data_IF_078967147975
#
_entry.id   IF_078967147975
#
_cell.length_a   1.000
_cell.length_b   1.000
_cell.length_c   1.000
_cell.angle_alpha   90.00
_cell.angle_beta   90.00
_cell.angle_gamma   90.00
#
_symmetry.space_group_name_H-M   'P 1'
#
loop_
_entity.id
_entity.type
_entity.pdbx_description
1 polymer ?
#
# COMPACT_ATOMS: atom_id res chain seq x y z
N UNK A 1 -27.52 8.58 6.16
CA UNK A 1 -26.64 8.77 6.27
C UNK A 1 -25.69 8.61 5.42
N UNK A 2 -25.07 9.49 5.40
CA UNK A 2 -23.94 9.19 3.87
C UNK A 2 -22.78 9.49 4.93
N UNK A 3 -22.56 9.16 6.12
CA UNK A 3 -21.35 9.46 6.23
C UNK A 3 -20.51 7.89 5.98
N UNK A 4 -20.85 6.94 6.11
CA UNK A 4 -19.83 5.68 5.32
C UNK A 4 -19.91 5.58 3.88
N UNK A 5 -20.64 6.28 2.75
CA UNK A 5 -20.44 6.65 1.74
C UNK A 5 -19.01 7.52 1.21
N UNK A 6 -19.03 8.71 2.10
CA UNK A 6 -18.47 9.77 2.27
C UNK A 6 -17.18 9.45 2.38
N UNK A 7 -16.92 8.50 3.63
CA UNK A 7 -15.47 7.82 4.14
C UNK A 7 -15.41 7.15 2.67
N UNK A 8 -15.78 6.03 2.31
CA UNK A 8 -15.45 5.29 0.98
C UNK A 8 -15.25 6.32 -0.24
N UNK A 9 -15.97 7.42 -0.42
CA UNK A 9 -15.81 8.66 -1.20
C UNK A 9 -14.68 9.06 -1.46
N UNK A 10 -13.65 9.19 0.20
CA UNK A 10 -12.78 9.84 0.43
C UNK A 10 -11.20 8.88 0.18
N UNK A 11 -11.40 7.93 -0.34
CA UNK A 11 -10.51 6.77 -0.55
C UNK A 11 -11.10 6.28 -1.70
N UNK A 12 -10.66 7.17 -2.84
CA UNK A 12 -10.93 6.82 -4.25
C UNK A 12 -9.58 7.25 -4.85
N UNK A 13 -8.88 6.02 -5.59
CA UNK A 13 -7.68 5.83 -6.05
C UNK A 13 -7.90 5.55 -7.57
N UNK A 14 -7.70 6.64 -8.42
CA UNK A 14 -7.80 7.04 -10.20
C UNK A 14 -7.48 5.19 -10.65
N UNK A 15 -7.90 4.78 -11.19
CA UNK A 15 -7.57 3.32 -12.10
C UNK A 15 -7.89 1.98 -11.06
N UNK A 16 -8.27 2.42 -9.20
CA UNK A 16 -8.07 1.38 -9.21
C UNK A 16 -9.59 0.99 -8.13
N UNK A 17 -10.15 -0.37 -8.26
CA UNK A 17 -11.74 -0.83 -8.20
C UNK A 17 -11.36 -1.84 -7.00
N UNK A 18 -10.37 -2.48 -6.68
CA UNK A 18 -10.01 -3.60 -5.53
C UNK A 18 -9.82 -2.90 -4.24
N UNK A 19 -11.43 -3.85 -3.71
CA UNK A 19 -11.55 -3.49 -2.34
C UNK A 19 -11.00 -3.67 -1.62
N UNK A 20 -10.03 -4.61 -1.60
CA UNK A 20 -9.02 -4.88 -0.61
C UNK A 20 -7.93 -3.88 -0.58
N UNK A 21 -7.55 -3.34 -1.78
CA UNK A 21 -6.53 -2.36 -1.77
C UNK A 21 -6.43 -0.77 -1.24
N UNK A 22 -8.20 -0.57 -1.77
CA UNK A 22 -8.19 0.72 -1.18
C UNK A 22 -9.08 0.62 0.86
N UNK A 23 -9.26 -0.27 1.21
CA UNK A 23 -9.52 -0.90 2.23
C UNK A 23 -8.25 -1.01 3.06
N UNK A 24 -6.96 -1.17 2.27
CA UNK A 24 -5.91 -1.07 2.86
C UNK A 24 -5.41 0.66 3.29
N UNK A 25 -5.30 0.98 2.69
CA UNK A 25 -5.05 2.19 2.54
C UNK A 25 -5.89 3.28 4.03
N UNK A 26 -7.10 2.92 4.06
CA UNK A 26 -8.25 3.50 4.54
C UNK A 26 -7.66 2.77 5.95
N UNK A 27 -7.48 1.71 6.09
CA UNK A 27 -7.36 1.24 7.84
C UNK A 27 -5.94 1.07 8.48
N UNK A 28 -5.01 1.65 7.29
CA UNK A 28 -3.78 2.10 7.36
C UNK A 28 -3.75 3.26 7.91
N UNK A 29 -4.25 4.11 7.55
CA UNK A 29 -4.71 5.80 7.60
C UNK A 29 -5.47 5.88 9.10
N UNK A 30 -6.09 5.23 9.33
CA UNK A 30 -7.26 5.24 10.53
C UNK A 30 -6.53 4.77 11.58
N UNK A 31 -5.51 3.92 11.74
CA UNK A 31 -4.63 3.50 12.71
C UNK A 31 -5.16 2.16 12.72
N UNK A 32 -5.90 1.46 11.98
CA UNK A 32 -6.55 -0.09 12.43
C UNK A 32 -5.51 -0.90 12.17
N UNK A 33 -4.16 -1.07 12.51
CA UNK A 33 -3.34 -1.71 11.88
C UNK A 33 -3.71 -3.69 11.97
N UNK A 34 -4.65 -3.57 12.99
CA UNK A 34 -4.62 -5.21 12.96
C UNK A 34 -6.02 -5.59 11.89
N UNK A 35 -6.95 -4.78 11.45
CA UNK A 35 -7.69 -4.86 10.17
C UNK A 35 -6.60 -4.46 9.12
N UNK A 36 -5.64 -3.85 8.97
CA UNK A 36 -4.92 -3.96 7.59
C UNK A 36 -4.25 -5.44 7.56
N UNK A 37 -4.04 -5.69 8.52
CA UNK A 37 -3.03 -6.98 8.86
C UNK A 37 -4.25 -8.02 8.14
N UNK A 38 -5.37 -8.19 8.50
CA UNK A 38 -6.34 -9.09 8.02
C UNK A 38 -6.66 -9.04 6.71
N UNK A 39 -6.54 -8.19 5.76
CA UNK A 39 -6.59 -7.95 4.35
C UNK A 39 -5.87 -8.77 3.65
N UNK A 40 -4.92 -9.25 4.43
CA UNK A 40 -3.35 -9.90 3.76
C UNK A 40 -3.97 -11.48 3.53
N UNK A 41 -3.42 -12.63 2.72
CA UNK A 41 -3.64 -13.53 2.87
C UNK A 41 -3.01 -14.28 3.98
N UNK A 42 -3.19 -15.76 4.57
CA UNK A 42 -2.77 -16.16 6.64
C UNK A 42 -1.01 -16.23 6.11
N UNK A 43 -0.71 -16.93 4.61
CA UNK A 43 0.63 -16.05 4.72
C UNK A 43 1.35 -15.32 4.01
N UNK A 44 0.76 -14.22 3.76
CA UNK A 44 0.89 -12.90 3.60
C UNK A 44 2.12 -12.64 3.64
N UNK A 45 2.54 -11.69 2.93
CA UNK A 45 4.17 -11.18 3.18
C UNK A 45 3.80 -9.27 2.88
N UNK A 46 4.66 -8.88 3.46
CA UNK A 46 4.82 -7.32 3.31
C UNK A 46 6.42 -7.46 3.16
N UNK A 47 6.71 -6.26 1.96
CA UNK A 47 8.23 -6.25 1.93
C UNK A 47 8.47 -4.34 2.35
N UNK A 48 8.30 -4.04 3.85
CA UNK A 48 8.52 -2.43 3.51
C UNK A 48 9.99 -1.60 3.32
N UNK A 49 10.29 -0.34 3.02
CA UNK A 49 11.50 -0.07 2.40
C UNK A 49 12.64 -0.32 3.11
N UNK A 50 13.50 -0.90 2.39
CA UNK A 50 14.93 -1.06 3.37
C UNK A 50 15.00 -2.26 4.28
N UNK A 51 14.19 -3.32 4.27
CA UNK A 51 13.76 -4.40 5.27
C UNK A 51 13.17 -5.70 4.74
N UNK A 52 13.40 -6.57 5.55
CA UNK A 52 13.80 -7.95 4.48
C UNK A 52 12.39 -8.13 4.40
N UNK A 53 11.55 -9.39 3.81
CA UNK A 53 10.33 -9.48 4.05
C UNK A 53 9.74 -9.96 5.53
N UNK A 54 8.33 -9.88 5.62
CA UNK A 54 7.53 -9.79 6.94
C UNK A 54 6.86 -10.70 6.08
N UNK A 55 6.28 -12.15 7.28
CA UNK A 55 5.33 -12.95 7.04
C UNK A 55 4.62 -12.93 8.13
N UNK A 56 3.20 -13.32 7.70
CA UNK A 56 2.21 -13.43 8.39
C UNK A 56 1.44 -12.37 9.04
N UNK A 57 0.16 -12.43 9.21
CA UNK A 57 -0.90 -11.53 9.49
C UNK A 57 -0.15 -10.98 10.75
N UNK A 58 0.45 -11.66 11.90
CA UNK A 58 0.75 -11.22 13.23
C UNK A 58 1.86 -10.53 13.35
N UNK A 59 2.46 -11.10 12.32
CA UNK A 59 4.35 -10.38 12.29
C UNK A 59 3.49 -8.70 11.60
N UNK A 60 2.57 -8.56 10.49
CA UNK A 60 2.91 -7.79 9.65
C UNK A 60 1.49 -6.67 11.05
N UNK A 61 0.88 -7.09 11.26
CA UNK A 61 0.19 -6.40 12.54
C UNK A 61 1.08 -5.90 13.54
N UNK A 62 2.12 -6.68 14.14
CA UNK A 62 3.19 -5.93 15.04
C UNK A 62 4.25 -4.70 14.40
N UNK A 63 4.53 -5.23 13.08
CA UNK A 63 5.35 -4.33 12.59
C UNK A 63 4.72 -2.76 11.93
N UNK A 64 3.40 -2.90 11.93
CA UNK A 64 2.70 -1.62 11.74
C UNK A 64 2.44 -0.61 12.37
N UNK A 65 2.06 -1.25 13.89
CA UNK A 65 1.95 -1.04 14.79
C UNK A 65 3.30 0.02 15.32
N UNK A 66 4.05 -0.89 15.33
CA UNK A 66 6.08 -0.05 15.38
C UNK A 66 6.30 1.05 14.75
N UNK A 67 5.95 0.71 13.73
CA UNK A 67 6.63 1.75 12.44
C UNK A 67 5.78 2.90 12.14
N UNK A 68 4.44 2.37 11.83
CA UNK A 68 3.44 3.52 11.04
C UNK A 68 2.55 4.03 12.01
N UNK A 69 2.47 4.45 12.91
CA UNK A 69 1.38 4.92 13.99
C UNK A 69 1.50 6.65 13.41
N UNK A 70 2.71 7.32 12.92
CA UNK A 70 2.47 8.28 12.41
C UNK A 70 2.62 8.64 10.70
N UNK A 71 2.37 7.88 9.89
CA UNK A 71 2.95 7.92 9.09
C UNK A 71 0.98 8.05 7.93
N UNK A 72 1.13 8.68 7.45
CA UNK A 72 -0.39 8.54 6.23
C UNK A 72 -0.21 8.72 4.96
N UNK A 73 -0.83 7.95 4.75
CA UNK A 73 -0.48 7.24 3.24
C UNK A 73 -1.42 8.27 2.23
N UNK A 74 -1.39 8.53 0.99
CA UNK A 74 -2.09 9.66 0.21
C UNK A 74 -1.55 8.90 -1.07
N UNK A 75 -2.43 7.77 -1.73
CA UNK A 75 -2.22 7.10 -2.88
C UNK A 75 -2.90 8.02 -3.79
N UNK A 76 -2.10 8.43 -4.93
CA UNK A 76 -2.81 9.14 -6.49
C UNK A 76 -3.63 8.50 -7.05
N UNK A 77 -2.75 7.35 -8.06
CA UNK A 77 -3.24 6.81 -9.15
C UNK A 77 -2.47 5.20 -9.19
N UNK A 78 -3.44 4.46 -9.72
CA UNK A 78 -2.93 3.12 -10.02
C UNK A 78 -3.22 2.42 -11.23
N UNK A 79 -2.53 1.10 -11.51
CA UNK A 79 -2.73 0.15 -12.54
C UNK A 79 -3.12 -0.87 -11.81
N UNK A 80 -4.12 -1.59 -12.45
CA UNK A 80 -4.30 -3.24 -12.19
C UNK A 80 -4.33 -3.73 -12.94
N UNK A 81 -3.53 -5.07 -12.88
CA UNK A 81 -3.16 -5.98 -13.97
C UNK A 81 -3.51 -7.08 -14.09
N UNK A 82 -4.37 -8.01 -14.68
CA UNK A 82 -4.73 -9.75 -14.18
C UNK A 82 -3.56 -10.28 -14.72
N UNK A 83 -2.92 -11.12 -13.81
CA UNK A 83 -1.96 -12.09 -14.26
C UNK A 83 -2.65 -13.50 -13.78
N UNK A 84 -1.90 -14.32 -14.07
CA UNK A 84 -2.23 -16.34 -14.49
C UNK A 84 -2.76 -16.42 -13.07
N UNK A 85 -4.00 -17.54 -12.97
CA UNK A 85 -3.99 -18.28 -12.22
C UNK A 85 -5.24 -16.87 -11.50
N UNK A 86 -5.80 -16.15 -11.63
CA UNK A 86 -6.89 -15.60 -11.52
C UNK A 86 -6.10 -14.30 -10.23
N UNK A 87 -5.11 -14.45 -10.23
CA UNK A 87 -4.38 -13.02 -9.56
C UNK A 87 -4.22 -11.85 -10.24
N UNK A 88 -4.10 -11.00 -9.43
CA UNK A 88 -3.92 -9.78 -10.04
C UNK A 88 -3.24 -9.09 -9.21
N UNK A 89 -1.85 -7.97 -10.25
CA UNK A 89 -1.17 -6.98 -10.11
C UNK A 89 -1.34 -5.64 -9.89
N UNK A 90 -1.43 -5.10 -8.40
CA UNK A 90 -2.10 -3.71 -8.46
C UNK A 90 -1.45 -2.72 -7.97
N UNK A 91 -0.30 -1.55 -8.90
CA UNK A 91 0.07 -0.60 -8.49
C UNK A 91 -0.50 0.45 -8.12
N UNK A 92 0.29 1.12 -6.94
CA UNK A 92 -0.09 2.19 -6.90
C UNK A 92 0.66 3.43 -6.45
N UNK A 93 0.63 4.77 -7.04
CA UNK A 93 1.61 5.49 -6.71
C UNK A 93 0.80 6.74 -6.13
N UNK A 94 1.67 7.57 -5.17
CA UNK A 94 1.07 8.30 -4.02
C UNK A 94 2.72 8.86 -3.31
N UNK A 95 2.11 9.38 -1.92
CA UNK A 95 2.96 10.09 -1.36
C UNK A 95 2.85 9.42 0.41
N UNK A 96 3.33 9.31 0.96
CA UNK A 96 3.33 9.26 2.39
C UNK A 96 4.03 10.20 3.33
N UNK A 97 2.87 10.89 4.41
CA UNK A 97 3.65 11.75 5.18
C UNK A 97 4.22 11.71 6.43
N UNK A 98 5.07 11.78 6.91
CA UNK A 98 5.47 11.88 8.33
C UNK A 98 5.78 12.52 8.80
N UNK A 99 6.16 12.31 10.17
CA UNK A 99 5.97 13.45 10.64
C UNK A 99 7.27 14.84 10.40
N UNK A 100 7.54 14.20 9.54
CA UNK A 100 9.02 14.80 9.42
C UNK A 100 8.75 15.56 7.65
N UNK A 101 8.17 14.49 7.35
CA UNK A 101 8.67 15.24 5.41
C UNK A 101 7.33 14.32 4.91
N UNK A 102 7.37 14.46 3.66
CA UNK A 102 6.54 13.99 2.39
C UNK A 102 7.21 12.88 1.58
N UNK A 103 7.14 11.85 1.16
CA UNK A 103 7.89 11.26 0.29
C UNK A 103 7.29 10.47 -0.52
N UNK A 104 7.49 10.08 -2.00
CA UNK A 104 7.12 9.50 -3.07
C UNK A 104 7.59 8.14 -2.57
N UNK A 105 5.81 7.12 -3.34
CA UNK A 105 5.70 6.02 -2.69
C UNK A 105 5.31 5.56 -4.43
N UNK A 106 5.73 4.11 -4.29
CA UNK A 106 4.97 3.05 -5.20
C UNK A 106 4.28 1.36 -4.19
N UNK A 107 3.50 1.63 -4.14
CA UNK A 107 2.85 0.09 -3.38
C UNK A 107 2.67 -0.58 -4.78
N UNK A 108 3.04 -2.06 -4.32
CA UNK A 108 2.94 -2.92 -5.48
C UNK A 108 1.89 -3.96 -4.61
N UNK A 109 0.91 -4.74 -4.90
CA UNK A 109 0.37 -5.46 -4.23
C UNK A 109 0.31 -6.87 -5.35
N UNK A 110 0.03 -7.94 -4.77
CA UNK A 110 -0.02 -8.92 -5.58
C UNK A 110 -1.64 -9.76 -4.86
N UNK A 111 -2.96 -9.52 -5.49
CA UNK A 111 -3.68 -10.14 -4.80
C UNK A 111 -3.71 -11.65 -5.26
N UNK A 112 -4.41 -12.80 -4.17
CA UNK A 112 -4.82 -14.31 -4.50
C UNK A 112 -6.47 -14.58 -5.42
N UNK A 113 -6.91 -15.55 -5.60
CA UNK A 113 -7.81 -15.56 -5.98
C UNK A 113 -8.81 -15.49 -5.46
N UNK A 114 -8.83 -15.21 -4.12
CA UNK A 114 -9.96 -14.83 -3.00
C UNK A 114 -9.74 -13.09 -2.46
N UNK A 115 -9.06 -12.64 -3.44
CA UNK A 115 -8.81 -11.21 -3.37
C UNK A 115 -7.94 -10.67 -2.31
N UNK A 116 -7.38 -11.74 -1.34
CA UNK A 116 -6.41 -11.25 -0.29
C UNK A 116 -5.17 -10.73 -1.00
N UNK A 117 -4.81 -10.07 0.01
CA UNK A 117 -3.20 -9.68 -0.45
C UNK A 117 -2.00 -10.42 -0.17
N UNK A 118 -1.68 -11.31 -1.07
CA UNK A 118 -0.47 -12.16 -0.83
C UNK A 118 0.87 -11.58 -0.70
N UNK A 119 0.87 -10.18 -1.54
CA UNK A 119 2.21 -9.35 -1.25
C UNK A 119 2.25 -7.99 -1.33
N UNK A 120 2.95 -7.60 -0.72
CA UNK A 120 3.28 -5.90 -0.46
C UNK A 120 3.95 -5.57 -0.84
N UNK A 121 4.97 -5.21 -1.19
CA UNK A 121 6.15 -4.10 -1.74
C UNK A 121 5.75 -3.13 -1.46
N UNK A 122 6.76 -2.08 -0.70
CA UNK A 122 6.26 -0.37 -0.67
C UNK A 122 7.70 0.19 -1.19
N UNK A 123 7.93 0.82 -2.07
CA UNK A 123 8.92 1.46 -2.49
C UNK A 123 9.15 2.88 -2.47
N UNK A 124 10.35 3.34 -1.60
CA UNK A 124 10.47 4.65 -1.90
C UNK A 124 11.18 5.21 -3.45
N UNK A 125 10.13 6.22 -3.75
CA UNK A 125 10.59 6.70 -5.11
C UNK A 125 11.27 8.16 -4.79
N UNK A 126 12.38 8.22 -5.52
CA UNK A 126 13.15 9.65 -5.63
C UNK A 126 12.65 10.83 -6.22
N UNK A 127 12.83 11.98 -5.70
CA UNK A 127 11.99 13.29 -6.41
C UNK A 127 12.20 13.14 -8.03
N UNK A 128 11.74 13.82 -8.92
CA UNK A 128 11.79 14.03 -10.16
C UNK A 128 13.24 14.51 -10.72
N UNK A 129 13.74 15.09 -9.93
CA UNK A 129 15.07 16.02 -9.79
C UNK A 129 16.15 14.81 -9.66
N UNK A 130 16.04 14.28 -8.87
CA UNK A 130 16.63 12.66 -8.67
C UNK A 130 16.85 11.95 -9.30
N UNK A 131 15.87 11.53 -9.89
CA UNK A 131 15.54 10.53 -11.00
C UNK A 131 16.06 10.87 -12.31
N UNK A 132 16.02 12.19 -12.65
CA UNK A 132 16.73 12.69 -13.55
C UNK A 132 18.24 12.65 -13.64
N UNK A 133 18.52 13.13 -12.44
CA UNK A 133 20.04 13.49 -12.00
C UNK A 133 20.73 11.77 -12.32
N UNK A 134 20.08 10.81 -12.25
CA UNK A 134 20.37 9.23 -11.98
C UNK A 134 20.22 9.21 -13.60
N UNK A 135 19.47 9.28 -14.30
CA UNK A 135 19.90 9.08 -15.60
C UNK A 135 20.59 9.65 -16.25
N UNK A 136 21.21 10.88 -16.10
CA UNK A 136 22.29 11.45 -16.56
C UNK A 136 23.86 10.85 -16.82
N UNK A 137 23.55 10.35 -15.44
CA UNK A 137 25.09 9.62 -14.72
C UNK A 137 24.98 8.05 -15.75
N UNK A 138 24.32 7.69 -16.13
CA UNK A 138 24.09 6.60 -16.98
C UNK A 138 24.40 6.93 -18.48
#
# INVERSE_FOLDING_TARGET
MTSAEQLKKEFQIEGITETSVLRYFETLNAGEFEATAALFAVDGVMRPPFESDIVGRDAIAVYLKQECQNIKAYPNTGIAEALENATIQVQVTGKAQTSWCSVNVLWLFILNEQRQISYTKIKLLASPQELLSLRREK
#
